data_IF_524390964973
#
_entry.id   IF_524390964973
#
_cell.length_a   1.000
_cell.length_b   1.000
_cell.length_c   1.000
_cell.angle_alpha   90.00
_cell.angle_beta   90.00
_cell.angle_gamma   90.00
#
_symmetry.space_group_name_H-M   'P 1'
#
loop_
_entity.id
_entity.type
_entity.pdbx_description
1 polymer ?
#
# COMPACT_ATOMS: atom_id res chain seq x y z
N UNK A 1 -11.42 -0.90 -10.42
CA UNK A 1 -12.02 -1.31 -9.23
C UNK A 1 -12.46 0.05 -8.08
N UNK A 2 -13.47 -0.04 -7.29
CA UNK A 2 -13.33 0.94 -6.29
C UNK A 2 -14.13 0.52 -5.49
N UNK A 3 -13.74 0.43 -4.13
CA UNK A 3 -14.10 0.87 -2.93
C UNK A 3 -15.02 1.57 -3.14
N UNK A 4 -16.43 1.36 -2.44
CA UNK A 4 -17.31 2.16 -1.82
C UNK A 4 -17.60 2.18 -0.35
N UNK A 5 -17.06 3.24 -0.07
CA UNK A 5 -17.08 3.45 1.46
C UNK A 5 -18.32 4.69 1.72
N UNK A 6 -19.17 3.95 2.22
CA UNK A 6 -20.32 5.00 2.13
C UNK A 6 -21.19 4.46 3.59
N UNK A 7 -21.36 5.77 4.38
CA UNK A 7 -22.02 6.25 5.84
C UNK A 7 -23.53 6.65 5.73
N UNK A 8 -23.84 6.24 6.83
CA UNK A 8 -25.26 6.75 6.91
C UNK A 8 -24.80 6.94 8.79
N UNK A 9 -26.17 7.70 9.56
CA UNK A 9 -25.84 8.05 10.65
C UNK A 9 -25.56 6.64 11.73
N UNK A 10 -26.29 5.92 10.79
CA UNK A 10 -26.53 4.01 11.69
C UNK A 10 -25.98 3.16 11.01
N UNK A 11 -25.30 3.12 9.88
CA UNK A 11 -24.70 1.97 9.07
C UNK A 11 -23.25 2.72 8.29
N UNK A 12 -22.33 2.09 7.72
CA UNK A 12 -21.72 1.58 7.75
C UNK A 12 -21.48 0.35 6.31
N UNK A 13 -21.38 0.93 5.19
CA UNK A 13 -21.25 -0.45 3.80
C UNK A 13 -19.94 0.29 3.50
N UNK A 14 -18.77 -1.00 3.13
CA UNK A 14 -17.86 -1.05 2.52
C UNK A 14 -18.51 -2.26 1.18
N UNK A 15 -18.25 -1.41 -0.03
CA UNK A 15 -18.05 -2.29 -0.93
C UNK A 15 -17.39 -2.59 -1.66
N UNK A 16 -17.12 -4.04 -2.46
CA UNK A 16 -15.64 -3.68 -3.24
C UNK A 16 -16.08 -4.84 -4.55
N UNK A 17 -16.30 -4.28 -5.39
CA UNK A 17 -16.92 -4.84 -6.83
C UNK A 17 -16.72 -6.11 -7.13
N UNK A 18 -15.07 -6.70 -7.21
CA UNK A 18 -14.78 -8.25 -7.48
C UNK A 18 -13.65 -8.41 -6.19
N UNK A 19 -14.12 -9.17 -4.88
CA UNK A 19 -12.90 -9.76 -4.41
C UNK A 19 -12.39 -10.84 -5.23
N UNK A 20 -11.08 -11.16 -5.17
CA UNK A 20 -10.94 -12.43 -5.58
C UNK A 20 -11.34 -13.66 -4.66
N UNK A 21 -11.96 -14.69 -5.19
CA UNK A 21 -12.93 -15.54 -4.90
C UNK A 21 -12.19 -16.20 -3.23
N UNK A 22 -10.77 -16.43 -2.65
CA UNK A 22 -10.54 -16.88 -2.11
C UNK A 22 -9.95 -16.37 -0.67
N UNK A 23 -10.23 -14.68 -1.00
CA UNK A 23 -9.91 -13.84 -0.56
C UNK A 23 -11.06 -14.57 1.48
N UNK A 24 -10.07 -14.50 2.30
CA UNK A 24 -10.50 -14.46 4.26
C UNK A 24 -10.89 -13.08 4.61
N UNK A 25 -12.22 -13.24 5.83
CA UNK A 25 -12.44 -12.35 6.26
C UNK A 25 -11.54 -10.93 6.51
N UNK A 26 -10.45 -12.18 7.38
CA UNK A 26 -8.92 -11.56 7.99
C UNK A 26 -8.20 -10.60 6.48
N UNK A 27 -8.57 -10.96 5.33
CA UNK A 27 -7.27 -10.88 4.35
C UNK A 27 -7.85 -9.35 3.90
N UNK A 28 -9.71 -9.37 3.77
CA UNK A 28 -10.31 -7.86 3.87
C UNK A 28 -9.97 -6.94 5.18
N UNK A 29 -9.71 -7.29 5.69
CA UNK A 29 -9.68 -6.01 7.50
C UNK A 29 -8.28 -5.70 6.84
N UNK A 30 -7.21 -6.55 6.57
CA UNK A 30 -6.16 -5.95 6.40
C UNK A 30 -5.65 -5.46 5.32
N UNK A 31 -6.58 -5.88 3.80
CA UNK A 31 -6.61 -4.84 2.47
C UNK A 31 -7.11 -3.46 2.56
N UNK A 32 -8.00 -3.25 3.61
CA UNK A 32 -8.81 -2.28 3.64
C UNK A 32 -8.50 -1.39 4.70
N UNK A 33 -7.00 -1.49 5.66
CA UNK A 33 -6.50 -0.92 6.74
C UNK A 33 -6.15 0.78 6.46
N UNK A 34 -6.23 1.87 6.91
CA UNK A 34 -6.46 2.92 6.40
C UNK A 34 -5.08 3.79 7.20
N UNK A 35 -3.92 2.97 6.10
CA UNK A 35 -2.56 3.49 7.11
C UNK A 35 -2.64 3.19 7.96
N UNK A 36 -3.08 2.03 9.05
CA UNK A 36 -2.54 1.63 10.10
C UNK A 36 -1.77 0.10 10.18
N UNK A 37 -1.45 -0.24 8.96
CA UNK A 37 -1.33 -2.05 8.41
C UNK A 37 -0.08 -2.21 9.75
N UNK A 38 0.77 -1.71 10.15
CA UNK A 38 1.97 -1.66 10.97
C UNK A 38 1.16 -2.04 12.00
N UNK A 39 0.43 -1.30 12.82
CA UNK A 39 -0.30 -1.62 13.80
C UNK A 39 -1.30 -2.82 13.78
N UNK A 40 -1.95 -3.09 13.04
CA UNK A 40 -2.94 -4.61 12.75
C UNK A 40 -1.62 -5.63 12.70
N UNK A 41 -0.67 -5.53 11.85
CA UNK A 41 0.75 -6.61 11.88
C UNK A 41 0.97 -6.98 13.30
N UNK A 42 1.39 -5.84 13.99
CA UNK A 42 1.57 -6.12 15.13
C UNK A 42 0.84 -6.47 16.48
N UNK A 43 -0.75 -6.50 16.04
CA UNK A 43 -1.52 -7.01 16.50
C UNK A 43 -1.74 -8.46 16.37
N UNK A 44 -1.69 -8.92 15.05
CA UNK A 44 -2.64 -9.95 14.16
C UNK A 44 -1.08 -10.88 14.90
N UNK A 45 0.42 -10.82 14.80
CA UNK A 45 1.40 -11.30 15.41
C UNK A 45 1.53 -11.80 16.71
N UNK A 46 1.14 -10.56 17.66
CA UNK A 46 1.66 -10.13 19.34
C UNK A 46 2.97 -10.02 19.14
N UNK A 47 3.60 -9.19 17.94
CA UNK A 47 4.86 -8.84 17.89
C UNK A 47 5.34 -7.54 17.31
N UNK A 48 6.63 -6.68 17.64
CA UNK A 48 6.85 -5.81 17.07
C UNK A 48 6.94 -5.70 15.30
N UNK A 49 6.32 -4.82 15.27
CA UNK A 49 6.86 -4.60 13.34
C UNK A 49 7.81 -2.82 13.38
N UNK A 50 9.02 -4.02 13.06
CA UNK A 50 9.99 -2.90 12.64
C UNK A 50 9.68 -1.75 11.00
N UNK A 51 10.51 -0.61 10.57
CA UNK A 51 10.56 -0.33 9.51
C UNK A 51 12.01 -0.58 8.49
N UNK A 52 12.38 -1.62 7.96
CA UNK A 52 13.36 -1.08 6.91
C UNK A 52 13.77 -0.73 5.93
N UNK A 53 13.73 0.48 5.83
CA UNK A 53 14.25 1.89 4.53
C UNK A 53 15.23 0.83 3.46
N UNK A 54 14.60 0.93 2.16
CA UNK A 54 15.43 -0.02 0.88
C UNK A 54 15.85 1.14 0.16
N UNK A 55 15.23 1.75 -0.23
CA UNK A 55 15.67 3.40 -1.01
C UNK A 55 14.60 4.48 -0.56
N UNK A 56 15.15 5.51 -0.70
CA UNK A 56 14.12 6.98 -0.64
C UNK A 56 14.81 7.95 -1.93
N UNK A 57 14.03 7.70 -2.99
CA UNK A 57 15.03 9.12 -3.88
C UNK A 57 13.88 9.73 -4.20
N UNK A 58 14.28 10.99 -3.84
CA UNK A 58 13.79 12.54 -3.66
C UNK A 58 14.05 13.19 -5.21
N UNK A 59 12.89 13.52 -5.81
CA UNK A 59 13.34 14.56 -6.93
C UNK A 59 13.69 16.21 -6.80
N UNK A 60 14.23 16.73 -7.90
CA UNK A 60 14.78 17.75 -7.79
C UNK A 60 14.01 18.70 -6.60
N UNK A 61 14.72 20.01 -5.74
CA UNK A 61 14.11 20.95 -4.81
C UNK A 61 14.28 21.70 -5.50
N UNK A 62 13.95 22.56 -6.67
CA UNK A 62 14.16 24.04 -7.02
C UNK A 62 13.53 24.88 -6.34
N UNK A 63 13.01 24.79 -5.13
CA UNK A 63 12.51 25.61 -4.42
C UNK A 63 11.40 25.37 -3.10
N UNK A 64 10.32 26.24 -2.90
CA UNK A 64 9.53 25.31 -1.69
C UNK A 64 8.27 25.04 -2.32
N UNK A 65 7.98 23.42 -2.01
CA UNK A 65 7.02 22.74 -3.08
C UNK A 65 5.38 23.76 -3.06
N UNK A 66 4.95 23.61 -4.13
CA UNK A 66 3.45 23.88 -3.86
C UNK A 66 2.84 23.46 -5.34
N UNK A 67 1.43 23.67 -5.79
CA UNK A 67 0.89 23.05 -6.48
C UNK A 67 1.70 23.04 -8.02
N UNK A 68 2.28 24.10 -8.63
CA UNK A 68 2.90 24.31 -9.92
C UNK A 68 3.71 23.42 -9.94
N UNK A 69 4.57 23.24 -8.78
CA UNK A 69 5.73 22.81 -9.17
C UNK A 69 6.32 21.95 -7.47
N UNK A 70 5.66 20.21 -7.50
CA UNK A 70 5.48 19.56 -6.38
C UNK A 70 6.69 19.12 -6.54
N UNK A 71 7.18 18.33 -5.03
CA UNK A 71 8.66 17.77 -4.84
C UNK A 71 7.54 16.22 -4.56
N UNK A 72 8.95 15.37 -5.46
CA UNK A 72 8.14 13.89 -5.44
C UNK A 72 9.42 12.87 -4.83
N UNK A 73 8.94 11.68 -4.06
CA UNK A 73 9.80 11.23 -3.47
C UNK A 73 8.86 9.61 -3.58
N UNK A 74 10.03 8.81 -4.76
CA UNK A 74 9.55 7.51 -4.34
C UNK A 74 10.81 6.55 -3.68
N UNK A 75 9.71 5.64 -3.00
CA UNK A 75 10.55 5.30 -1.42
C UNK A 75 10.28 3.85 -1.95
N UNK A 76 10.91 2.41 -1.20
CA UNK A 76 10.78 1.65 -1.12
C UNK A 76 11.16 1.04 1.10
N UNK A 77 9.93 0.60 1.27
CA UNK A 77 10.29 0.00 2.56
C UNK A 77 9.72 -1.39 2.94
N UNK A 78 10.60 -2.24 3.83
CA UNK A 78 9.73 -3.36 4.53
C UNK A 78 9.53 -3.41 5.82
N UNK A 79 8.15 -3.98 6.07
CA UNK A 79 7.53 -4.05 7.24
C UNK A 79 7.96 -5.57 7.49
N UNK A 80 9.13 -5.35 9.04
CA UNK A 80 10.03 -6.40 9.02
C UNK A 80 9.46 -7.28 10.63
N UNK A 81 9.16 -8.13 11.02
CA UNK A 81 8.85 -9.33 11.90
C UNK A 81 9.76 -10.25 12.07
N UNK A 82 10.13 -10.30 13.40
CA UNK A 82 11.29 -11.83 13.83
C UNK A 82 12.26 -11.73 12.55
N UNK A 83 13.00 -10.33 12.03
CA UNK A 83 13.70 -10.67 11.41
C UNK A 83 13.07 -11.29 9.58
N UNK A 84 12.02 -11.13 9.36
CA UNK A 84 11.35 -11.63 8.17
C UNK A 84 10.52 -10.51 7.80
N UNK A 85 10.08 -10.21 6.72
CA UNK A 85 9.63 -9.36 5.78
C UNK A 85 8.30 -10.02 5.47
N UNK A 86 7.33 -9.03 6.46
CA UNK A 86 5.79 -9.71 6.00
C UNK A 86 4.79 -8.68 5.04
N UNK A 87 5.90 -7.74 4.70
CA UNK A 87 5.34 -6.67 3.66
C UNK A 87 6.24 -5.81 3.02
N UNK A 88 6.37 -5.47 1.37
CA UNK A 88 6.66 -4.71 0.81
C UNK A 88 5.94 -3.60 0.76
N UNK A 89 6.24 -2.31 1.02
CA UNK A 89 5.68 -1.46 0.12
C UNK A 89 6.87 -0.17 -0.43
N UNK A 90 5.97 0.03 -1.54
CA UNK A 90 6.38 0.87 -2.35
C UNK A 90 5.40 2.20 -2.73
N UNK A 91 6.08 3.59 -2.28
CA UNK A 91 5.21 4.65 -2.61
C UNK A 91 5.90 5.83 -3.29
N UNK A 92 5.02 6.38 -4.44
CA UNK A 92 5.32 7.69 -4.69
C UNK A 92 4.35 8.63 -3.99
N UNK A 93 5.54 9.48 -3.24
CA UNK A 93 4.78 10.38 -2.50
C UNK A 93 5.16 11.85 -3.07
N UNK A 94 3.56 12.89 -3.04
CA UNK A 94 3.76 14.03 -3.64
C UNK A 94 3.24 15.10 -2.68
N UNK A 95 4.44 16.28 -2.32
CA UNK A 95 4.15 17.28 -1.69
C UNK A 95 4.10 18.02 -2.29
N UNK A 96 2.97 19.09 -2.13
CA UNK A 96 2.27 20.13 -2.87
C UNK A 96 2.64 21.92 -2.07
N UNK A 97 2.95 21.16 -0.73
CA UNK A 97 3.13 22.83 -0.12
C UNK A 97 4.33 22.54 0.99
N UNK A 98 5.29 23.77 1.11
CA UNK A 98 6.46 23.70 1.77
C UNK A 98 6.14 23.20 3.09
N UNK A 99 5.34 23.29 3.74
CA UNK A 99 4.79 22.64 5.45
C UNK A 99 5.10 21.40 5.16
N UNK A 100 4.53 20.72 4.34
CA UNK A 100 4.07 19.19 4.24
C UNK A 100 5.83 18.71 3.71
N UNK A 101 6.21 19.66 2.83
CA UNK A 101 8.17 19.10 2.73
C UNK A 101 9.00 19.82 3.96
N UNK A 102 8.50 20.07 4.43
CA UNK A 102 9.74 20.37 5.57
C UNK A 102 9.65 19.57 6.56
N UNK A 103 7.94 18.97 6.53
CA UNK A 103 7.67 18.00 7.84
C UNK A 103 8.52 16.44 7.10
N UNK A 104 8.03 16.62 6.25
CA UNK A 104 8.65 14.86 5.75
C UNK A 104 9.57 14.59 5.05
N UNK A 105 10.52 15.56 4.76
CA UNK A 105 11.90 15.18 3.90
C UNK A 105 12.72 16.37 5.11
N UNK A 106 12.82 17.37 5.55
CA UNK A 106 13.35 17.87 6.15
C UNK A 106 13.75 16.95 8.05
N UNK A 107 12.51 16.97 8.61
CA UNK A 107 11.91 16.48 9.69
C UNK A 107 11.63 15.16 9.60
N UNK A 108 11.97 14.30 8.44
CA UNK A 108 11.98 12.93 8.45
C UNK A 108 10.94 11.76 9.10
N UNK A 109 9.44 12.47 9.34
CA UNK A 109 8.42 12.15 9.60
C UNK A 109 7.74 10.95 8.93
N UNK A 110 7.52 9.83 9.23
CA UNK A 110 6.97 8.96 8.79
C UNK A 110 5.36 9.42 8.22
N UNK A 111 5.02 8.31 6.95
CA UNK A 111 4.01 8.92 6.08
C UNK A 111 2.44 8.61 6.95
N UNK A 112 2.71 7.68 7.92
CA UNK A 112 1.15 7.71 9.01
C UNK A 112 1.08 8.44 10.26
N UNK A 113 2.94 9.05 10.40
CA UNK A 113 2.45 10.36 11.46
C UNK A 113 2.41 11.54 10.55
N UNK A 114 2.50 11.85 9.11
CA UNK A 114 2.50 12.86 8.94
C UNK A 114 1.12 13.47 9.41
N UNK A 115 -0.50 12.56 9.05
CA UNK A 115 -1.67 12.82 8.91
C UNK A 115 -1.82 13.31 10.91
N UNK A 116 -1.23 12.94 11.32
CA UNK A 116 -1.36 13.26 13.08
C UNK A 116 -0.68 14.63 12.79
N UNK A 117 0.25 14.86 12.57
CA UNK A 117 0.72 16.23 12.64
C UNK A 117 0.22 17.27 11.60
N UNK A 118 -0.67 16.63 10.59
CA UNK A 118 -1.50 17.89 10.19
C UNK A 118 -2.72 18.06 10.66
N UNK A 119 -3.07 17.07 11.74
CA UNK A 119 -4.05 17.45 12.48
C UNK A 119 -5.70 16.88 11.56
N UNK A 120 -5.09 16.45 10.33
CA UNK A 120 -6.22 15.80 9.68
C UNK A 120 -6.54 14.05 9.27
N UNK A 121 -7.39 13.83 9.33
CA UNK A 121 -7.53 11.84 9.04
C UNK A 121 -7.27 11.96 7.50
N UNK A 122 -6.50 11.39 6.96
CA UNK A 122 -6.25 10.91 5.77
C UNK A 122 -7.01 10.72 4.86
N UNK A 123 -7.57 11.06 3.80
CA UNK A 123 -8.82 9.92 2.60
C UNK A 123 -7.55 9.30 2.06
N UNK A 124 -8.57 8.07 2.42
CA UNK A 124 -7.85 6.75 1.99
C UNK A 124 -8.83 6.35 0.88
N UNK A 125 -8.47 5.91 -0.03
CA UNK A 125 -8.54 5.61 -1.25
C UNK A 125 -8.02 4.20 -1.73
N UNK A 126 -9.20 2.80 -1.75
CA UNK A 126 -8.57 1.59 -2.23
C UNK A 126 -8.50 1.71 -3.60
N UNK A 127 -7.59 1.84 -4.26
CA UNK A 127 -7.73 1.59 -5.86
C UNK A 127 -7.79 -0.26 -6.12
N UNK A 128 -7.32 -0.92 -6.41
CA UNK A 128 -6.63 -2.23 -6.63
C UNK A 128 -6.14 -3.20 -5.18
N UNK A 129 -6.74 -4.21 -5.46
CA UNK A 129 -6.35 -5.11 -4.42
C UNK A 129 -6.38 -7.10 -5.06
N UNK A 130 -5.69 -7.40 -5.16
CA UNK A 130 -5.54 -8.48 -5.35
C UNK A 130 -4.62 -10.00 -4.43
N UNK A 131 -4.75 -11.33 -4.91
CA UNK A 131 -3.83 -12.51 -4.32
C UNK A 131 -3.40 -13.14 -5.75
N UNK A 132 -2.19 -13.60 -5.93
CA UNK A 132 -1.60 -14.34 -6.90
C UNK A 132 -0.91 -15.43 -6.32
N UNK A 133 0.26 -15.83 -7.46
CA UNK A 133 1.12 -16.76 -6.69
C UNK A 133 2.79 -15.66 -7.33
N UNK A 134 3.50 -16.17 -6.51
CA UNK A 134 5.07 -15.60 -6.66
C UNK A 134 5.26 -16.71 -8.10
N UNK A 135 5.67 -16.87 -9.02
CA UNK A 135 5.97 -17.48 -10.04
C UNK A 135 7.46 -18.40 -10.13
N UNK A 136 8.42 -17.73 -8.99
CA UNK A 136 9.75 -18.71 -8.24
C UNK A 136 9.90 -19.54 -7.67
N UNK A 137 8.89 -18.81 -6.59
CA UNK A 137 8.38 -19.63 -5.09
C UNK A 137 7.28 -20.44 -4.75
N UNK A 138 6.53 -19.92 -5.88
CA UNK A 138 5.15 -20.39 -5.84
C UNK A 138 3.98 -20.60 -4.66
N UNK A 139 4.66 -19.44 -3.72
CA UNK A 139 4.35 -18.75 -2.57
C UNK A 139 2.84 -18.03 -2.93
N UNK A 140 1.67 -18.64 -2.19
CA UNK A 140 0.44 -17.42 -2.65
C UNK A 140 1.09 -15.74 -1.90
N UNK A 141 0.67 -14.93 -2.21
CA UNK A 141 0.74 -13.78 -2.55
C UNK A 141 -0.30 -12.62 -2.25
N UNK A 142 -0.85 -11.96 -1.46
CA UNK A 142 -1.65 -11.02 -1.01
C UNK A 142 -1.11 -9.42 -1.47
N UNK A 143 -1.53 -8.27 -1.93
CA UNK A 143 -1.44 -7.15 -2.58
C UNK A 143 -2.36 -6.46 -2.46
N UNK A 144 -2.02 -4.77 -2.20
CA UNK A 144 -3.18 -3.91 -2.84
C UNK A 144 -2.52 -2.17 -3.03
N UNK A 145 -3.27 -1.52 -3.48
CA UNK A 145 -2.72 -0.40 -4.39
C UNK A 145 -4.10 0.77 -3.80
N UNK A 146 -3.21 1.74 -2.69
CA UNK A 146 -4.49 2.75 -2.29
C UNK A 146 -3.69 4.57 -2.26
N UNK A 147 -4.29 5.54 -2.25
CA UNK A 147 -3.45 6.79 -1.70
C UNK A 147 -4.26 6.87 -0.47
N UNK A 148 -3.42 7.42 0.20
CA UNK A 148 -3.67 8.27 0.78
C UNK A 148 -3.62 10.05 0.83
N UNK A 149 -4.37 10.57 1.16
CA UNK A 149 -4.09 12.13 0.98
C UNK A 149 -4.74 12.88 1.91
N UNK A 150 -4.26 14.59 2.28
CA UNK A 150 -5.10 15.88 2.33
C UNK A 150 -4.01 16.84 2.01
N UNK A 151 -4.89 18.15 2.25
CA UNK A 151 -4.16 19.20 1.75
C UNK A 151 -2.41 19.11 2.05
N UNK A 152 -1.97 19.21 0.64
CA UNK A 152 -0.25 19.48 0.33
C UNK A 152 0.17 18.10 0.43
N UNK A 153 -0.44 16.86 0.70
CA UNK A 153 0.13 16.10 0.84
C UNK A 153 -0.56 14.62 0.07
N UNK A 154 -0.02 13.76 -0.92
CA UNK A 154 -0.41 12.97 -1.43
C UNK A 154 0.84 11.53 -1.47
N UNK A 155 -0.13 10.11 -1.18
CA UNK A 155 0.87 8.83 -1.68
C UNK A 155 0.05 8.24 -2.66
N UNK A 156 0.58 7.58 -3.15
CA UNK A 156 0.01 6.40 -4.33
C UNK A 156 1.34 5.28 -3.53
N UNK A 157 0.24 4.63 -3.01
CA UNK A 157 1.22 2.97 -1.77
C UNK A 157 0.78 1.89 -2.85
N UNK A 158 1.58 1.33 -2.84
CA UNK A 158 1.57 -0.47 -3.34
C UNK A 158 2.18 -1.32 -2.36
N UNK A 159 1.08 -1.95 -1.53
CA UNK A 159 1.72 -2.81 -0.49
C UNK A 159 1.61 -4.71 -0.97
N UNK A 160 2.46 -5.06 -0.72
CA UNK A 160 2.93 -6.67 -1.27
C UNK A 160 3.35 -7.57 -0.02
N UNK A 161 2.34 -8.27 0.50
CA UNK A 161 2.58 -9.71 1.18
C UNK A 161 3.02 -10.89 0.70
N UNK A 162 4.45 -11.05 1.02
CA UNK A 162 5.20 -12.01 0.20
C UNK A 162 4.34 -13.14 0.12
N UNK A 163 3.63 -13.86 1.63
CA UNK A 163 3.41 -14.85 1.64
C UNK A 163 1.93 -15.03 2.76
N UNK A 164 1.11 -15.49 1.62
CA UNK A 164 -0.28 -15.31 2.11
C UNK A 164 -0.32 -16.03 3.39
N UNK A 165 0.50 -17.25 3.35
CA UNK A 165 0.26 -18.17 4.75
C UNK A 165 0.49 -18.24 6.10
N UNK A 166 1.34 -16.80 6.13
CA UNK A 166 1.46 -16.28 7.12
C UNK A 166 -0.15 -15.72 8.33
N UNK A 167 -0.91 -15.79 6.98
CA UNK A 167 -2.56 -15.10 8.03
C UNK A 167 -2.96 -16.35 8.08
N UNK A 168 -2.80 -17.24 7.55
CA UNK A 168 -3.77 -18.33 8.14
C UNK A 168 -2.99 -18.94 9.22
N UNK A 169 -1.39 -19.36 9.51
CA UNK A 169 -0.33 -19.69 10.69
C UNK A 169 0.03 -18.81 11.62
N UNK A 170 0.00 -17.55 11.38
CA UNK A 170 0.24 -16.45 12.27
C UNK A 170 1.79 -16.77 13.18
N UNK A 171 1.57 -16.90 14.45
CA UNK A 171 2.87 -17.28 14.65
C UNK A 171 3.02 -18.49 14.09
N UNK A 172 2.79 -19.30 13.72
CA UNK A 172 3.99 -20.55 13.37
C UNK A 172 4.66 -20.25 12.11
N UNK A 173 4.13 -19.53 11.23
CA UNK A 173 4.99 -18.91 10.39
C UNK A 173 6.02 -18.55 10.25
N UNK A 174 6.72 -18.27 11.40
CA UNK A 174 7.97 -17.85 11.90
C UNK A 174 8.76 -19.40 11.97
N UNK A 175 8.59 -20.36 12.11
CA UNK A 175 9.16 -21.60 12.99
C UNK A 175 9.58 -22.70 11.19
N UNK A 176 9.13 -22.19 10.11
CA UNK A 176 9.62 -22.58 9.05
C UNK A 176 11.30 -22.07 8.59
N UNK A 177 11.41 -22.92 7.77
CA UNK A 177 13.00 -22.54 7.30
C UNK A 177 13.10 -21.05 6.61
N UNK A 178 14.14 -19.88 7.24
CA UNK A 178 14.00 -18.67 6.85
C UNK A 178 13.89 -18.85 5.19
N UNK A 179 13.38 -17.87 5.24
CA UNK A 179 13.47 -16.99 3.37
C UNK A 179 14.85 -16.70 3.32
N UNK A 180 14.82 -16.90 1.43
CA UNK A 180 16.57 -16.83 1.44
C UNK A 180 16.41 -15.28 1.36
N UNK A 181 16.91 -14.49 2.19
CA UNK A 181 17.29 -13.16 1.60
C UNK A 181 18.31 -13.02 0.61
N UNK A 182 17.83 -13.01 -0.70
CA UNK A 182 18.66 -12.42 -1.62
C UNK A 182 17.78 -11.39 -1.82
N UNK A 183 18.68 -10.60 -2.94
CA UNK A 183 17.67 -9.50 -3.80
C UNK A 183 16.97 -10.04 -4.90
N UNK A 184 15.78 -10.91 -4.51
CA UNK A 184 15.17 -11.14 -5.42
C UNK A 184 14.36 -9.60 -5.38
N UNK A 185 14.38 -9.04 -6.47
CA UNK A 185 13.42 -7.89 -7.00
C UNK A 185 12.51 -8.83 -6.73
N UNK A 186 11.29 -7.85 -6.11
CA UNK A 186 9.82 -8.17 -5.92
C UNK A 186 9.71 -7.81 -7.96
N UNK A 187 8.34 -8.71 -8.35
CA UNK A 187 7.97 -8.72 -9.40
C UNK A 187 8.37 -7.02 -9.99
N UNK A 188 8.98 -6.32 -10.90
CA UNK A 188 9.44 -5.44 -10.68
C UNK A 188 8.65 -4.21 -10.52
N UNK A 189 8.75 -3.21 -9.18
CA UNK A 189 7.18 -2.14 -9.34
C UNK A 189 7.14 -1.85 -10.44
N UNK A 190 7.93 -1.51 -11.99
CA UNK A 190 7.76 -1.32 -13.12
C UNK A 190 6.63 -2.74 -13.93
N UNK A 191 6.96 -3.76 -13.46
CA UNK A 191 5.56 -4.46 -13.88
C UNK A 191 4.38 -5.14 -13.13
N UNK A 192 4.71 -4.91 -11.57
CA UNK A 192 3.35 -4.47 -10.66
C UNK A 192 2.55 -2.97 -11.41
N UNK A 193 3.31 -2.24 -11.29
CA UNK A 193 2.66 -0.78 -12.11
C UNK A 193 2.34 -1.04 -13.39
N UNK A 194 2.60 -1.79 -14.81
CA UNK A 194 2.50 -2.26 -16.00
C UNK A 194 1.29 -3.20 -15.58
N UNK A 195 1.12 -4.01 -15.13
CA UNK A 195 -0.42 -4.47 -14.48
C UNK A 195 -1.24 -4.03 -14.48
N UNK A 196 -0.64 -3.06 -12.84
CA UNK A 196 -2.07 -2.03 -12.80
C UNK A 196 -2.28 -1.34 -13.46
N UNK A 197 -1.14 -0.62 -14.48
CA UNK A 197 -1.76 0.54 -15.57
C UNK A 197 -2.33 -0.48 -16.75
N UNK A 198 -1.81 -1.79 -17.14
CA UNK A 198 -2.67 -2.26 -17.88
C UNK A 198 -4.08 -2.29 -17.69
N UNK A 199 -4.61 -2.80 -16.76
CA UNK A 199 -5.67 -3.61 -16.37
C UNK A 199 -6.92 -1.83 -15.92
N UNK A 200 -6.26 -0.72 -15.82
CA UNK A 200 -6.59 0.36 -15.74
C UNK A 200 -6.71 0.95 -17.06
N UNK A 201 -5.70 0.50 -18.37
CA UNK A 201 -5.88 1.20 -19.73
C UNK A 201 -7.32 -0.06 -20.30
N UNK A 202 -7.06 -1.20 -19.96
CA UNK A 202 -8.10 -2.03 -20.20
C UNK A 202 -9.73 -2.44 -20.04
N UNK A 203 -9.67 -1.09 -18.15
CA UNK A 203 -11.08 -0.63 -18.05
C UNK A 203 -11.35 0.63 -18.70
N UNK A 204 -10.33 1.64 -19.01
CA UNK A 204 -10.69 3.08 -19.60
C UNK A 204 -11.42 2.61 -20.76
N UNK A 205 -10.66 1.66 -21.79
CA UNK A 205 -10.95 1.49 -23.01
C UNK A 205 -12.19 0.36 -22.93
N UNK A 206 -12.79 -0.49 -21.82
CA UNK A 206 -13.41 -0.95 -22.38
C UNK A 206 -14.97 0.20 -21.37
N UNK A 207 -15.03 1.33 -20.94
CA UNK A 207 -16.07 2.29 -20.28
C UNK A 207 -16.33 2.82 -21.85
N UNK A 208 -15.07 3.14 -22.61
CA UNK A 208 -15.46 4.04 -23.71
C UNK A 208 -15.85 3.11 -24.50
N UNK A 209 -16.01 2.35 -25.07
CA UNK A 209 -16.63 1.20 -25.72
C UNK A 209 -18.08 1.23 -25.65
N UNK A 210 -18.40 1.60 -24.50
CA UNK A 210 -19.59 1.53 -24.48
C UNK A 210 -20.33 0.03 -23.72
N UNK A 211 -19.33 -1.30 -23.61
CA UNK A 211 -19.66 -2.64 -23.33
C UNK A 211 -20.02 -2.58 -21.70
N UNK A 212 -21.04 -2.08 -21.00
CA UNK A 212 -21.42 -2.60 -19.79
C UNK A 212 -22.08 -3.38 -20.06
N UNK A 213 -21.87 -4.91 -19.99
CA UNK A 213 -22.69 -6.08 -19.91
C UNK A 213 -23.45 -5.93 -18.15
N UNK A 214 -24.87 -5.86 -18.54
CA UNK A 214 -25.56 -5.95 -17.50
C UNK A 214 -24.93 -6.98 -16.31
#
# INVERSE_FOLDING_TARGET
MAIIDSFRPNATTLEFSAWPEDITGLERILLTARGDLQRMLSAFFAETISIKSIYANTGPRNGPACNEAPVTQEREVHLVCRGRTVCVATSTITLSSALCEGLFLDDKFAVGQMFRKLGQPPKFELLDAGAGRDEHTGRRTLWRRYTLSTEGFHCDIVEAFPDRDMFVRGAAWFDDAPMPQRGAVPPSVPELKAKAAQVVQELHASVAAGEVVA
#
